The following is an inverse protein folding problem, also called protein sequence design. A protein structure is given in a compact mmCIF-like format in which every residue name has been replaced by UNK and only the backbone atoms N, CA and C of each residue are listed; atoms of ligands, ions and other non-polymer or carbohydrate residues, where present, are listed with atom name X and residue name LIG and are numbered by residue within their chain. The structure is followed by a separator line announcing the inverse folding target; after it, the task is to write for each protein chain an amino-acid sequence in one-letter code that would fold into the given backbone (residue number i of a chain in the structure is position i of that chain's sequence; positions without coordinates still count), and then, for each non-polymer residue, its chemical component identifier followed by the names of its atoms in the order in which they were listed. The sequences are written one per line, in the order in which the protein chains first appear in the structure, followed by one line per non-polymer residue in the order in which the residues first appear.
data_IF_246816341900
#
_entry.id   IF_246816341900
#
_cell.length_a   1.000
_cell.length_b   1.000
_cell.length_c   1.000
_cell.angle_alpha   90.00
_cell.angle_beta   90.00
_cell.angle_gamma   90.00
#
_symmetry.space_group_name_H-M   'P 1'
#
loop_
_entity.id
_entity.type
_entity.pdbx_description
1 polymer ?
#
# COMPACT_ATOMS: atom_id res chain seq x y z
N UNK A 1 65.73 10.79 9.67
CA UNK A 1 65.78 11.75 10.70
C UNK A 1 64.42 12.27 11.44
N UNK A 2 64.86 12.16 12.58
CA UNK A 2 63.70 12.55 14.11
C UNK A 2 63.86 13.70 14.09
N UNK A 3 62.19 14.73 14.21
CA UNK A 3 62.45 15.75 14.71
C UNK A 3 61.32 15.64 15.91
N UNK A 4 61.59 15.98 17.56
CA UNK A 4 60.78 15.45 18.20
C UNK A 4 60.23 16.88 19.43
N UNK A 5 59.27 17.18 19.75
CA UNK A 5 59.44 18.24 20.93
C UNK A 5 59.32 19.77 20.51
N UNK A 6 58.26 20.11 21.24
CA UNK A 6 57.92 19.79 22.47
C UNK A 6 56.53 21.13 22.71
N UNK A 7 55.43 20.22 23.66
CA UNK A 7 54.22 20.99 23.71
C UNK A 7 54.52 22.46 25.37
N UNK A 8 53.95 22.81 26.06
CA UNK A 8 53.39 23.49 26.96
C UNK A 8 52.58 22.99 27.41
N UNK A 9 52.34 22.90 28.71
CA UNK A 9 51.42 22.70 29.89
C UNK A 9 50.65 24.26 30.00
N UNK A 10 49.39 24.78 30.52
CA UNK A 10 48.61 24.25 31.80
C UNK A 10 47.68 25.17 31.65
N UNK A 11 46.58 24.59 32.23
CA UNK A 11 45.79 25.18 33.70
C UNK A 11 44.35 24.22 33.43
N UNK A 12 44.09 24.09 34.42
CA UNK A 12 42.44 23.27 34.22
C UNK A 12 41.43 23.99 35.06
N UNK A 13 40.09 23.32 34.81
CA UNK A 13 38.71 23.92 35.80
C UNK A 13 38.15 22.62 35.64
N UNK A 14 38.02 22.16 37.00
CA UNK A 14 36.97 20.85 37.19
C UNK A 14 35.75 21.50 37.95
N UNK A 15 34.67 21.52 37.09
CA UNK A 15 33.39 21.46 37.45
C UNK A 15 32.75 20.62 37.94
N UNK A 16 32.52 20.43 38.96
CA UNK A 16 31.49 19.30 39.79
C UNK A 16 29.79 19.08 39.01
N UNK A 17 29.56 17.77 39.21
CA UNK A 17 28.63 16.81 38.48
C UNK A 17 28.17 16.88 40.12
N UNK A 18 26.51 17.74 40.31
CA UNK A 18 25.56 17.29 40.60
C UNK A 18 24.83 16.84 40.54
N UNK A 19 24.36 15.32 40.90
CA UNK A 19 23.56 13.74 40.60
C UNK A 19 22.65 14.21 41.72
N UNK A 20 21.34 14.91 40.71
CA UNK A 20 20.25 14.99 41.57
C UNK A 20 19.51 13.93 41.86
N UNK A 21 19.06 13.08 42.99
CA UNK A 21 18.63 11.71 43.29
C UNK A 21 17.20 11.95 42.57
N UNK A 22 16.48 10.68 41.66
CA UNK A 22 15.37 10.71 41.13
C UNK A 22 15.09 9.94 42.41
N UNK A 23 13.95 10.29 43.25
CA UNK A 23 13.19 9.47 44.15
C UNK A 23 12.19 8.94 43.00
N UNK A 24 11.97 7.45 43.18
CA UNK A 24 10.80 6.80 42.27
C UNK A 24 10.35 6.23 43.05
N UNK A 25 9.00 7.00 43.00
CA UNK A 25 7.51 6.74 43.83
C UNK A 25 6.78 5.68 42.98
N UNK A 26 6.80 4.26 43.66
CA UNK A 26 6.31 3.16 43.08
C UNK A 26 5.02 3.07 43.82
N UNK A 27 4.03 3.39 42.57
CA UNK A 27 2.10 3.52 42.19
C UNK A 27 1.99 2.38 42.58
N UNK A 28 2.05 1.73 43.70
CA UNK A 28 0.88 0.59 43.97
C UNK A 28 -0.19 0.57 43.61
N UNK A 29 -0.82 -0.05 42.53
CA UNK A 29 -1.80 -0.27 41.64
C UNK A 29 -2.75 -1.49 42.49
N UNK A 30 -3.38 -1.49 42.82
CA UNK A 30 -4.31 -1.91 43.59
C UNK A 30 -5.00 -3.16 42.45
N UNK A 31 -5.13 -4.63 42.72
CA UNK A 31 -5.95 -5.32 41.14
C UNK A 31 -7.57 -5.01 41.18
N UNK A 32 -7.82 -4.55 40.35
CA UNK A 32 -9.52 -4.36 39.93
C UNK A 32 -9.61 -6.19 39.63
N UNK A 33 -10.87 -6.22 40.36
CA UNK A 33 -11.69 -7.52 40.04
C UNK A 33 -12.10 -7.08 39.11
N UNK A 34 -11.82 -8.21 37.71
CA UNK A 34 -13.21 -8.43 37.24
C UNK A 34 -14.23 -9.25 37.13
N UNK A 35 -15.24 -8.69 36.46
CA UNK A 35 -16.45 -9.68 37.01
C UNK A 35 -16.38 -11.03 36.26
N UNK A 36 -16.53 -12.11 36.39
CA UNK A 36 -16.55 -13.14 36.04
C UNK A 36 -18.03 -13.53 34.93
N UNK A 37 -17.80 -13.64 33.97
CA UNK A 37 -18.76 -14.57 32.30
C UNK A 37 -19.63 -15.41 33.00
N UNK A 38 -20.93 -15.42 33.71
CA UNK A 38 -21.90 -16.08 33.49
C UNK A 38 -22.51 -17.05 32.08
N UNK A 39 -22.05 -18.18 32.30
CA UNK A 39 -22.21 -19.26 31.30
C UNK A 39 -24.11 -19.31 31.01
N UNK A 40 -24.93 -18.54 29.82
CA UNK A 40 -25.93 -18.88 29.36
C UNK A 40 -25.84 -20.03 28.52
N UNK A 41 -26.26 -21.54 28.44
CA UNK A 41 -26.29 -22.39 27.86
C UNK A 41 -27.86 -22.20 27.05
N UNK A 42 -28.32 -22.01 26.16
CA UNK A 42 -29.58 -22.07 25.26
C UNK A 42 -29.43 -22.99 24.11
N UNK A 43 -29.95 -24.10 24.16
CA UNK A 43 -30.05 -25.55 22.63
C UNK A 43 -31.02 -25.08 22.19
N UNK A 44 -31.04 -24.86 20.76
CA UNK A 44 -32.44 -24.72 19.99
C UNK A 44 -32.13 -25.27 18.72
N UNK A 45 -32.41 -26.81 18.41
CA UNK A 45 -32.88 -27.74 17.49
C UNK A 45 -32.77 -26.91 15.77
N UNK A 46 -32.51 -27.70 15.11
CA UNK A 46 -32.72 -27.83 13.53
C UNK A 46 -33.90 -28.04 12.96
N UNK A 47 -34.41 -28.21 12.05
CA UNK A 47 -33.49 -28.95 10.68
C UNK A 47 -33.57 -28.61 9.53
N UNK A 48 -32.88 -28.89 8.33
CA UNK A 48 -32.74 -28.79 7.29
C UNK A 48 -34.39 -29.41 6.50
N UNK A 49 -34.39 -29.12 5.25
CA UNK A 49 -33.73 -29.77 4.24
C UNK A 49 -33.99 -29.91 2.60
N UNK A 50 -32.63 -30.71 1.72
CA UNK A 50 -33.29 -31.39 0.90
C UNK A 50 -32.55 -30.28 -0.81
N UNK A 51 -32.12 -31.15 -1.27
CA UNK A 51 -31.37 -31.01 -3.00
C UNK A 51 -32.46 -31.72 -3.31
N UNK A 52 -32.10 -31.57 -4.76
CA UNK A 52 -32.21 -32.49 -5.76
C UNK A 52 -31.25 -32.36 -7.17
N UNK A 53 -31.52 -33.40 -7.72
CA UNK A 53 -30.34 -34.04 -9.28
C UNK A 53 -30.63 -33.31 -10.33
N UNK A 54 -29.43 -32.91 -10.86
CA UNK A 54 -29.38 -33.37 -12.32
C UNK A 54 -30.09 -33.31 -13.43
N UNK A 55 -30.23 -32.44 -14.82
CA UNK A 55 -30.00 -33.47 -16.00
C UNK A 55 -29.47 -32.24 -16.71
N UNK A 56 -28.23 -32.74 -17.97
CA UNK A 56 -28.30 -32.00 -18.77
C UNK A 56 -28.85 -33.44 -20.25
N UNK A 57 -29.38 -32.20 -21.10
CA UNK A 57 -28.71 -32.91 -22.90
C UNK A 57 -28.72 -32.27 -23.53
N UNK A 58 -27.79 -32.33 -24.85
CA UNK A 58 -27.22 -32.52 -25.75
C UNK A 58 -27.32 -30.99 -26.75
N UNK A 59 -26.18 -31.19 -27.73
CA UNK A 59 -25.80 -30.68 -29.10
C UNK A 59 -26.92 -30.72 -29.65
N UNK A 60 -26.98 -29.50 -30.81
CA UNK A 60 -27.24 -29.80 -32.50
C UNK A 60 -26.37 -28.51 -33.12
N UNK A 61 -25.64 -28.73 -33.87
CA UNK A 61 -25.13 -27.88 -34.91
C UNK A 61 -26.22 -27.64 -35.81
N UNK A 62 -26.36 -26.75 -36.97
CA UNK A 62 -26.44 -27.14 -38.30
C UNK A 62 -25.59 -25.73 -38.80
N UNK A 63 -25.36 -26.63 -39.82
CA UNK A 63 -25.12 -25.64 -41.56
C UNK A 63 -24.50 -24.75 -41.91
N UNK A 64 -22.79 -25.28 -42.75
CA UNK A 64 -22.56 -24.74 -43.61
C UNK A 64 -23.51 -24.47 -45.00
N UNK A 65 -23.64 -23.49 -45.37
CA UNK A 65 -23.69 -23.18 -46.78
C UNK A 65 -22.74 -22.14 -47.32
N UNK A 66 -22.32 -21.88 -48.28
CA UNK A 66 -21.73 -20.95 -49.13
C UNK A 66 -23.01 -19.98 -50.15
N UNK A 67 -22.24 -18.25 -49.67
CA UNK A 67 -23.14 -17.33 -50.70
C UNK A 67 -21.82 -16.22 -51.28
N UNK A 68 -22.53 -16.59 -52.40
CA UNK A 68 -20.94 -15.77 -53.28
C UNK A 68 -21.40 -14.44 -53.21
N UNK A 69 -20.35 -13.53 -53.77
CA UNK A 69 -19.34 -12.00 -54.52
C UNK A 69 -21.16 -11.24 -54.04
N UNK A 70 -19.98 -10.52 -52.84
CA UNK A 70 -21.14 -8.84 -53.22
C UNK A 70 -19.51 -7.98 -53.00
N UNK A 71 -20.01 -6.68 -53.94
CA UNK A 71 -18.99 -5.92 -54.59
C UNK A 71 -18.96 -4.79 -53.20
N UNK A 72 -17.25 -5.14 -53.26
CA UNK A 72 -17.03 -3.52 -52.29
C UNK A 72 -17.41 -1.91 -52.79
N UNK A 73 -18.04 -1.37 -51.74
CA UNK A 73 -17.80 0.11 -52.45
C UNK A 73 -16.53 1.06 -51.83
N UNK A 74 -16.27 1.99 -52.93
CA UNK A 74 -14.75 2.27 -52.63
C UNK A 74 -14.68 2.71 -51.22
N UNK A 75 -12.82 2.47 -51.26
CA UNK A 75 -12.67 2.61 -49.61
C UNK A 75 -12.86 3.80 -49.24
N UNK A 76 -13.04 4.10 -48.10
CA UNK A 76 -12.93 5.95 -48.05
C UNK A 76 -11.11 5.93 -47.49
N UNK A 77 -10.44 7.30 -48.39
CA UNK A 77 -9.37 7.49 -48.20
C UNK A 77 -8.81 7.54 -46.69
N UNK A 78 -8.05 6.58 -46.15
CA UNK A 78 -7.39 6.87 -44.78
C UNK A 78 -7.19 8.45 -44.70
N UNK A 79 -7.60 9.08 -43.89
CA UNK A 79 -7.60 10.44 -43.40
C UNK A 79 -6.88 10.14 -42.11
N UNK A 80 -5.23 10.58 -42.55
CA UNK A 80 -4.76 11.66 -42.17
C UNK A 80 -4.54 11.23 -40.69
N UNK A 81 -3.48 11.11 -39.73
CA UNK A 81 -3.35 12.05 -38.37
C UNK A 81 -4.26 11.52 -37.24
N UNK A 82 -3.33 10.20 -36.90
CA UNK A 82 -3.46 9.78 -35.24
C UNK A 82 -2.53 10.55 -34.72
N UNK A 83 -3.30 11.45 -34.17
CA UNK A 83 -2.95 12.49 -33.05
C UNK A 83 -3.11 11.89 -31.86
N UNK A 84 -1.78 11.74 -30.99
CA UNK A 84 -1.60 10.81 -29.67
C UNK A 84 -1.88 12.13 -28.69
N UNK A 85 -3.30 11.97 -27.96
CA UNK A 85 -3.43 12.87 -26.99
C UNK A 85 -2.63 12.62 -25.86
N UNK A 86 -1.93 13.34 -25.17
CA UNK A 86 -1.01 13.80 -24.18
C UNK A 86 -1.81 12.46 -23.08
N UNK A 87 -0.95 11.73 -22.93
CA UNK A 87 -1.80 11.28 -21.44
C UNK A 87 -0.80 11.19 -20.33
N UNK A 88 -1.68 11.52 -19.18
CA UNK A 88 -0.35 11.77 -17.98
C UNK A 88 0.44 10.47 -17.73
N UNK A 89 1.67 10.71 -17.24
CA UNK A 89 2.50 10.02 -16.63
C UNK A 89 2.29 8.97 -15.45
N UNK A 90 2.83 7.99 -15.10
CA UNK A 90 2.21 7.74 -14.09
C UNK A 90 3.30 6.50 -13.86
N UNK A 91 5.05 6.69 -12.76
CA UNK A 91 6.01 5.78 -13.30
C UNK A 91 6.06 5.03 -11.40
N UNK A 92 5.86 3.78 -11.39
CA UNK A 92 6.33 3.64 -10.03
C UNK A 92 7.98 3.43 -9.63
N UNK A 93 8.72 4.17 -9.34
CA UNK A 93 10.30 4.14 -8.76
C UNK A 93 10.43 3.16 -8.19
N UNK A 94 9.41 2.86 -6.87
CA UNK A 94 10.28 2.04 -5.65
C UNK A 94 8.35 0.86 -5.62
N UNK A 95 8.75 -0.03 -5.23
CA UNK A 95 7.65 -1.15 -5.00
C UNK A 95 8.15 -2.04 -3.74
N UNK A 96 8.01 -2.21 -2.79
CA UNK A 96 8.10 -2.99 -1.36
C UNK A 96 6.87 -3.59 -0.84
N UNK A 97 6.82 -4.43 -0.48
CA UNK A 97 5.70 -5.43 -0.57
C UNK A 97 5.92 -5.89 0.51
N UNK A 98 6.13 -5.76 2.23
CA UNK A 98 6.43 -6.33 3.24
C UNK A 98 4.84 -6.53 4.21
N UNK A 99 3.69 -6.48 3.13
CA UNK A 99 2.94 -7.63 4.14
C UNK A 99 1.61 -8.24 3.01
N UNK A 100 0.63 -8.77 3.02
CA UNK A 100 -0.40 -9.96 2.39
C UNK A 100 -1.09 -9.89 3.05
N UNK A 101 -2.47 -9.46 2.77
CA UNK A 101 -4.24 -10.22 3.37
C UNK A 101 -3.90 -11.68 2.50
N UNK A 102 -4.22 -12.81 3.18
CA UNK A 102 -4.14 -13.96 3.12
C UNK A 102 -6.00 -14.19 2.95
N UNK A 103 -6.15 -14.34 1.02
CA UNK A 103 -7.19 -14.75 0.06
C UNK A 103 -7.41 -15.75 -0.26
N UNK A 104 -7.54 -17.00 -0.08
CA UNK A 104 -7.01 -18.39 -0.84
C UNK A 104 -8.60 -18.61 -0.85
N UNK A 105 -9.14 -19.21 -2.56
CA UNK A 105 -10.67 -19.79 -2.27
C UNK A 105 -10.80 -21.12 -1.98
N UNK A 106 -9.62 -21.77 -1.57
CA UNK A 106 -9.38 -23.11 -1.15
C UNK A 106 -9.06 -22.97 0.28
N UNK A 107 -8.96 -22.06 0.82
CA UNK A 107 -8.95 -22.26 2.43
C UNK A 107 -9.20 -23.47 3.13
N UNK A 108 -8.10 -23.31 4.23
CA UNK A 108 -6.69 -22.43 4.83
C UNK A 108 -5.71 -22.67 3.85
N UNK A 109 -4.78 -21.78 3.86
CA UNK A 109 -3.89 -21.85 3.27
C UNK A 109 -2.56 -22.06 3.66
N UNK A 110 -2.11 -23.21 3.08
CA UNK A 110 -0.94 -23.89 3.37
C UNK A 110 0.43 -22.77 3.54
N UNK A 111 1.31 -23.29 4.61
CA UNK A 111 2.54 -22.32 5.13
C UNK A 111 3.43 -23.43 4.80
N UNK A 112 4.46 -23.65 4.02
CA UNK A 112 4.80 -24.39 3.69
C UNK A 112 6.67 -24.07 3.90
N UNK A 113 7.76 -25.27 4.32
CA UNK A 113 9.27 -24.74 4.54
C UNK A 113 10.26 -24.54 3.41
N UNK A 114 9.41 -24.73 1.87
CA UNK A 114 10.07 -24.33 1.05
C UNK A 114 8.95 -23.65 -0.27
N UNK A 115 9.70 -22.70 -1.22
CA UNK A 115 8.76 -21.78 -1.97
C UNK A 115 8.44 -23.18 -3.36
N UNK A 116 7.71 -24.15 -3.22
CA UNK A 116 7.03 -24.86 -4.36
C UNK A 116 6.35 -25.69 -3.64
N UNK A 117 5.07 -26.76 -4.07
CA UNK A 117 4.22 -27.19 -3.96
C UNK A 117 4.55 -29.02 -3.64
N UNK A 118 6.05 -29.12 -4.28
CA UNK A 118 6.85 -30.42 -4.62
C UNK A 118 8.01 -30.85 -3.81
N UNK A 119 7.85 -32.21 -2.70
CA UNK A 119 9.16 -32.03 -1.82
C UNK A 119 8.91 -31.12 -0.71
N UNK A 120 7.72 -30.35 -0.51
CA UNK A 120 8.09 -29.14 1.17
C UNK A 120 7.21 -29.76 1.55
N UNK A 121 7.34 -29.98 2.99
CA UNK A 121 6.55 -29.92 4.40
C UNK A 121 5.62 -28.43 4.28
N UNK A 122 4.51 -29.22 4.37
CA UNK A 122 3.73 -27.85 5.28
C UNK A 122 3.41 -27.52 6.84
N UNK A 123 4.14 -26.46 7.04
CA UNK A 123 4.46 -26.39 8.25
C UNK A 123 3.51 -25.30 9.08
N UNK A 124 2.60 -24.76 8.49
CA UNK A 124 1.29 -24.45 9.07
C UNK A 124 0.08 -24.31 8.15
N UNK A 125 -0.81 -23.32 8.68
CA UNK A 125 -1.84 -22.87 7.84
C UNK A 125 -2.18 -22.02 8.50
N UNK A 126 -2.80 -20.80 7.72
CA UNK A 126 -3.54 -19.82 7.96
C UNK A 126 -5.01 -19.31 7.26
N UNK A 127 -5.72 -19.09 7.81
CA UNK A 127 -7.19 -18.81 7.60
C UNK A 127 -7.60 -17.29 6.21
N UNK A 128 -8.27 -17.04 5.38
CA UNK A 128 -8.53 -16.32 5.33
C UNK A 128 -8.74 -14.76 6.08
N UNK A 129 -8.11 -13.37 5.53
CA UNK A 129 -8.40 -12.34 5.45
C UNK A 129 -7.26 -11.99 7.12
N UNK A 130 -6.09 -13.02 7.62
CA UNK A 130 -5.29 -13.30 8.28
C UNK A 130 -4.18 -12.22 7.49
N UNK A 131 -3.39 -11.15 8.05
CA UNK A 131 -2.44 -10.49 7.61
C UNK A 131 -0.56 -11.36 7.95
N UNK A 132 -0.25 -11.10 7.06
CA UNK A 132 1.33 -12.04 7.12
C UNK A 132 2.04 -10.94 6.78
N UNK A 133 3.23 -10.80 7.61
CA UNK A 133 4.55 -9.61 7.10
C UNK A 133 5.36 -10.88 6.18
N UNK A 134 5.76 -10.02 5.04
CA UNK A 134 6.57 -10.50 3.96
C UNK A 134 8.09 -10.03 4.05
N UNK A 135 9.01 -10.79 3.96
CA UNK A 135 10.24 -10.63 4.01
C UNK A 135 10.75 -10.51 2.49
N UNK A 136 10.23 -11.58 1.81
CA UNK A 136 10.50 -11.04 0.28
C UNK A 136 9.99 -12.38 -0.49
N UNK A 137 9.71 -11.71 -1.75
CA UNK A 137 9.39 -12.54 -3.25
C UNK A 137 10.19 -13.52 -3.74
N UNK A 138 9.61 -14.49 -4.28
CA UNK A 138 10.23 -15.76 -5.30
C UNK A 138 9.60 -16.42 -5.55
N UNK A 139 9.79 -16.21 -7.13
CA UNK A 139 9.01 -17.36 -8.34
C UNK A 139 7.19 -17.04 -7.71
N UNK A 140 6.54 -16.25 -7.47
CA UNK A 140 5.36 -16.32 -7.06
C UNK A 140 4.71 -17.10 -5.62
N UNK A 141 5.72 -16.77 -4.99
CA UNK A 141 5.66 -17.46 -3.47
C UNK A 141 6.57 -16.59 -2.36
N UNK A 142 5.62 -16.08 -1.86
CA UNK A 142 6.28 -15.34 -0.70
C UNK A 142 6.49 -15.60 0.55
N UNK A 143 7.92 -15.03 0.90
CA UNK A 143 8.61 -15.83 2.61
C UNK A 143 8.13 -14.97 3.52
N UNK A 144 7.06 -15.37 4.27
CA UNK A 144 6.62 -14.77 5.68
C UNK A 144 7.18 -14.98 6.68
N UNK A 145 7.29 -14.39 8.01
CA UNK A 145 7.75 -14.35 8.95
C UNK A 145 7.45 -14.45 9.92
N UNK A 146 5.62 -13.66 10.07
CA UNK A 146 4.50 -13.65 10.71
C UNK A 146 3.18 -13.84 10.17
N UNK A 147 2.73 -14.63 11.06
CA UNK A 147 2.21 -14.56 12.60
C UNK A 147 3.63 -16.39 12.43
N UNK A 148 3.93 -16.38 11.54
CA UNK A 148 4.99 -17.72 11.64
C UNK A 148 5.73 -17.83 10.35
N UNK A 149 6.99 -18.28 10.50
CA UNK A 149 7.95 -18.33 9.18
C UNK A 149 7.66 -19.62 8.28
N UNK A 150 7.66 -18.76 6.86
CA UNK A 150 7.59 -19.99 5.54
C UNK A 150 7.04 -19.36 4.56
N UNK A 151 6.40 -20.32 3.93
CA UNK A 151 6.39 -20.00 2.13
C UNK A 151 4.87 -19.70 1.94
N UNK A 152 4.42 -18.84 1.37
CA UNK A 152 3.00 -18.93 0.68
C UNK A 152 2.57 -18.56 -0.62
N UNK A 153 1.89 -18.99 -1.37
CA UNK A 153 1.99 -18.37 -2.38
C UNK A 153 0.99 -17.52 -2.57
N UNK A 154 1.67 -16.32 -3.17
CA UNK A 154 1.38 -14.84 -3.89
C UNK A 154 -0.21 -14.92 -4.41
N UNK A 155 -0.29 -16.13 -5.32
CA UNK A 155 -1.67 -15.37 -6.26
C UNK A 155 -2.95 -16.34 -5.57
N UNK A 156 -2.50 -16.41 -3.83
CA UNK A 156 -3.59 -17.01 -2.91
C UNK A 156 -3.49 -15.58 -1.92
N UNK A 157 -3.30 -14.38 -1.82
CA UNK A 157 -2.89 -13.52 -1.13
C UNK A 157 -3.63 -12.14 -2.14
N UNK A 158 -4.40 -11.55 -1.88
CA UNK A 158 -4.44 -9.52 -1.62
C UNK A 158 -2.84 -9.06 -1.20
N UNK A 159 -2.63 -8.69 -2.20
CA UNK A 159 -0.66 -7.60 -2.15
C UNK A 159 -0.66 -6.79 -3.05
N UNK A 160 0.32 -6.01 -2.86
CA UNK A 160 0.81 -4.58 -3.98
C UNK A 160 2.12 -4.29 -2.92
N UNK A 161 2.03 -2.50 -3.51
CA UNK A 161 3.10 -2.32 -2.67
C UNK A 161 2.42 -1.59 -1.54
N UNK A 162 3.72 -2.52 -0.25
CA UNK A 162 3.01 -1.34 0.91
C UNK A 162 3.79 0.23 1.17
N UNK A 163 5.22 -0.01 0.60
CA UNK A 163 6.38 1.24 0.17
C UNK A 163 6.22 1.12 -1.28
N UNK A 164 5.53 2.69 -1.35
CA UNK A 164 5.50 3.01 -2.97
C UNK A 164 5.89 4.58 -3.19
N UNK A 165 6.87 4.44 -4.35
CA UNK A 165 7.24 5.96 -4.62
C UNK A 165 7.14 5.50 -5.89
N UNK A 166 6.07 6.89 -6.66
CA UNK A 166 5.36 6.97 -7.73
C UNK A 166 5.71 8.45 -8.23
N UNK A 167 6.69 8.37 -9.28
CA UNK A 167 6.36 9.78 -9.93
C UNK A 167 5.03 9.91 -10.89
N UNK A 168 4.82 11.31 -10.81
CA UNK A 168 3.78 11.52 -11.42
C UNK A 168 3.66 12.75 -12.19
N UNK A 169 3.72 13.14 -13.39
CA UNK A 169 3.34 14.24 -14.49
C UNK A 169 2.20 14.02 -15.14
N UNK A 170 1.66 15.69 -15.07
CA UNK A 170 0.99 15.74 -15.69
C UNK A 170 0.98 15.20 -17.54
N UNK A 171 -0.40 14.91 -17.77
CA UNK A 171 -0.44 15.47 -19.59
C UNK A 171 -0.35 16.53 -20.01
N UNK A 172 0.21 16.97 -21.33
CA UNK A 172 0.69 18.05 -21.77
C UNK A 172 -0.82 18.88 -21.80
N UNK A 173 -0.48 20.45 -21.64
CA UNK A 173 -1.50 21.35 -21.47
C UNK A 173 -2.58 20.75 -20.14
N UNK A 174 -2.41 20.23 -19.50
CA UNK A 174 -3.38 19.24 -18.11
C UNK A 174 -2.39 20.20 -16.96
N UNK A 175 -3.32 20.59 -16.05
CA UNK A 175 -2.88 21.08 -14.66
C UNK A 175 -3.00 20.52 -13.68
N UNK A 176 -3.89 19.18 -13.46
CA UNK A 176 -4.97 18.47 -12.86
C UNK A 176 -4.57 17.26 -12.90
N UNK A 177 -4.42 16.19 -11.82
CA UNK A 177 -4.72 14.59 -11.93
C UNK A 177 -5.28 13.85 -10.88
N UNK A 178 -6.09 12.82 -11.05
CA UNK A 178 -6.77 12.25 -10.18
C UNK A 178 -5.73 11.11 -9.78
N UNK A 179 -5.45 10.84 -8.55
CA UNK A 179 -4.41 9.57 -7.89
C UNK A 179 -5.50 8.64 -7.55
N UNK A 180 -5.81 7.30 -7.40
CA UNK A 180 -6.22 6.53 -7.15
C UNK A 180 -5.31 5.44 -6.37
N UNK A 181 -5.70 5.00 -5.42
CA UNK A 181 -5.16 3.46 -4.93
C UNK A 181 -5.67 2.93 -3.48
N UNK A 182 -5.22 1.79 -3.69
CA UNK A 182 -5.54 1.39 -1.84
C UNK A 182 -4.11 0.72 -1.00
N UNK A 183 -4.24 0.62 0.51
CA UNK A 183 -3.24 -0.16 1.03
C UNK A 183 -3.69 -1.41 1.42
N UNK A 184 -3.06 -2.42 1.33
CA UNK A 184 -3.15 -3.79 1.96
C UNK A 184 -2.66 -3.85 3.11
N UNK A 185 -2.94 -3.71 4.23
CA UNK A 185 -2.10 -3.50 5.43
C UNK A 185 -1.45 -2.29 5.99
N UNK A 186 -0.01 -2.42 6.29
CA UNK A 186 0.17 -0.97 6.89
C UNK A 186 1.58 -0.47 5.59
N UNK A 187 1.80 0.89 5.69
CA UNK A 187 2.73 0.91 4.02
C UNK A 187 3.03 2.42 4.16
N UNK A 188 3.39 3.07 3.44
CA UNK A 188 3.56 4.32 2.99
C UNK A 188 3.77 4.70 1.46
N UNK A 189 2.84 4.97 0.91
CA UNK A 189 2.79 5.57 -0.42
C UNK A 189 2.76 7.22 -0.87
N UNK A 190 4.30 7.38 -1.76
CA UNK A 190 4.68 8.64 -2.04
C UNK A 190 4.64 8.87 -3.48
N UNK A 191 3.89 10.08 -3.74
CA UNK A 191 3.36 10.75 -5.08
C UNK A 191 4.61 11.96 -5.12
N UNK A 192 5.49 11.76 -6.13
CA UNK A 192 5.91 12.83 -6.45
C UNK A 192 5.72 13.80 -7.81
N UNK A 193 5.34 15.16 -7.59
CA UNK A 193 4.74 15.88 -8.16
C UNK A 193 5.64 17.60 -8.52
N UNK A 194 6.39 17.50 -9.89
CA UNK A 194 7.13 18.84 -9.80
C UNK A 194 6.53 20.30 -9.95
N UNK A 195 7.02 21.15 -9.09
CA UNK A 195 6.38 22.27 -8.94
C UNK A 195 7.05 23.58 -9.45
N UNK A 196 6.73 24.87 -9.66
CA UNK A 196 7.70 26.11 -10.09
C UNK A 196 7.39 26.96 -8.58
N UNK A 197 8.68 27.77 -8.39
CA UNK A 197 8.16 28.48 -7.30
C UNK A 197 7.30 29.62 -7.57
N UNK A 198 6.29 29.48 -6.86
CA UNK A 198 4.81 30.82 -7.41
C UNK A 198 3.97 30.27 -7.84
N UNK A 199 4.17 28.66 -8.10
CA UNK A 199 2.63 28.01 -8.59
C UNK A 199 1.77 27.79 -7.06
N UNK A 200 0.36 27.56 -7.77
CA UNK A 200 -0.51 27.58 -6.49
C UNK A 200 -0.98 25.92 -6.61
N UNK A 201 -0.54 25.00 -5.72
CA UNK A 201 -1.03 23.74 -5.72
C UNK A 201 -2.03 23.56 -4.75
N UNK A 202 -2.52 22.53 -5.66
CA UNK A 202 -4.33 22.74 -4.96
C UNK A 202 -4.61 20.86 -4.97
N UNK A 203 -4.95 20.35 -3.37
CA UNK A 203 -4.70 19.00 -3.40
C UNK A 203 -6.81 19.11 -2.77
N UNK A 204 -7.41 17.97 -3.28
CA UNK A 204 -9.00 17.85 -3.48
C UNK A 204 -8.78 16.49 -2.87
N UNK A 205 -9.43 15.89 -1.74
CA UNK A 205 -9.40 14.09 -1.05
C UNK A 205 -10.69 14.33 -2.13
N UNK A 206 -11.16 13.19 -2.59
CA UNK A 206 -12.14 12.19 -3.03
C UNK A 206 -12.61 11.29 -2.52
N UNK A 207 -11.58 10.09 -1.74
CA UNK A 207 -11.95 8.99 -0.92
C UNK A 207 -10.82 8.97 -0.09
N UNK A 208 -10.97 8.47 1.46
CA UNK A 208 -10.06 7.93 2.04
C UNK A 208 -9.58 9.08 2.99
N UNK A 209 -7.89 9.18 2.92
CA UNK A 209 -7.23 10.07 3.80
C UNK A 209 -6.92 11.14 3.23
N UNK A 210 -6.76 12.14 3.96
CA UNK A 210 -5.95 13.49 3.06
C UNK A 210 -4.40 13.53 2.95
N UNK A 211 -4.03 13.47 1.63
CA UNK A 211 -2.56 13.02 1.73
C UNK A 211 -1.88 14.52 2.67
N UNK A 212 -0.75 13.67 2.87
CA UNK A 212 0.25 15.26 3.74
C UNK A 212 1.33 15.91 2.62
N UNK A 213 1.31 16.95 2.46
CA UNK A 213 2.05 17.55 1.68
C UNK A 213 2.89 18.05 2.13
N UNK A 214 5.01 17.97 1.40
CA UNK A 214 5.95 17.43 1.64
C UNK A 214 6.65 18.52 0.63
N UNK A 215 6.78 19.83 0.94
CA UNK A 215 7.97 20.72 0.06
C UNK A 215 9.41 20.03 -0.37
N UNK A 216 10.03 20.56 -1.34
CA UNK A 216 11.27 19.75 -1.57
C UNK A 216 12.35 19.95 -0.73
N UNK A 217 12.47 20.95 0.64
CA UNK A 217 13.36 20.97 1.07
C UNK A 217 13.04 20.08 2.81
N UNK A 218 11.76 18.93 2.44
CA UNK A 218 11.34 17.92 3.63
C UNK A 218 10.28 19.06 4.28
N UNK A 219 10.06 20.04 4.26
CA UNK A 219 8.92 20.90 5.47
C UNK A 219 7.43 20.37 4.69
N UNK A 220 6.82 19.67 5.71
CA UNK A 220 5.52 19.50 5.75
C UNK A 220 4.81 20.92 5.56
N UNK A 221 3.57 21.20 4.77
CA UNK A 221 3.08 22.46 4.20
C UNK A 221 1.55 21.88 4.75
N UNK A 222 1.26 21.09 5.52
CA UNK A 222 -0.25 20.13 5.97
C UNK A 222 0.37 19.91 7.61
N UNK A 223 -0.16 20.52 8.08
CA UNK A 223 0.50 20.19 9.79
C UNK A 223 0.39 18.92 10.20
N UNK A 224 -1.18 18.33 9.74
CA UNK A 224 -1.84 16.72 10.76
C UNK A 224 -1.45 15.75 9.56
N UNK A 225 -0.78 14.96 9.69
CA UNK A 225 -1.41 13.46 8.91
C UNK A 225 -2.45 13.11 9.24
N UNK A 226 -3.07 13.17 10.31
CA UNK A 226 -4.93 12.75 9.95
C UNK A 226 -5.46 13.69 9.64
N UNK A 227 -5.57 14.69 9.01
CA UNK A 227 -6.36 15.90 8.31
C UNK A 227 -7.58 15.44 7.76
N UNK A 228 -8.53 15.38 8.40
CA UNK A 228 -10.49 15.43 7.91
C UNK A 228 -10.62 16.23 6.97
N UNK A 229 -9.59 17.07 6.65
CA UNK A 229 -10.11 18.71 5.48
C UNK A 229 -10.29 17.58 4.25
N UNK A 230 -11.34 18.07 3.30
CA UNK A 230 -11.64 18.04 1.56
C UNK A 230 -10.40 18.31 0.83
N UNK A 231 -9.81 19.53 1.31
CA UNK A 231 -9.30 20.50 0.14
C UNK A 231 -8.10 21.48 0.99
N UNK A 232 -6.96 21.37 0.43
CA UNK A 232 -5.91 22.23 1.03
C UNK A 232 -5.17 23.03 -0.63
N UNK A 233 -5.08 24.70 -0.48
CA UNK A 233 -4.22 25.01 -1.48
C UNK A 233 -2.90 25.87 -0.72
N UNK A 234 -1.94 26.17 -1.80
CA UNK A 234 -0.59 26.77 -0.51
C UNK A 234 0.11 26.80 -2.16
N UNK A 235 1.02 28.22 -1.96
CA UNK A 235 2.32 28.45 -3.09
C UNK A 235 3.44 28.01 -2.57
N UNK A 236 3.30 26.68 -3.99
CA UNK A 236 5.31 26.58 -4.21
C UNK A 236 6.76 27.55 -3.97
N UNK A 237 6.88 27.46 -2.51
CA UNK A 237 7.99 28.22 -2.24
C UNK A 237 9.06 28.55 -2.79
N UNK A 238 9.59 26.75 -3.77
CA UNK A 238 10.30 26.64 -4.35
C UNK A 238 10.17 25.95 -5.40
N UNK A 239 11.00 26.03 -6.52
CA UNK A 239 11.15 25.07 -7.91
C UNK A 239 11.25 23.51 -7.19
N UNK A 240 10.47 22.49 -7.29
CA UNK A 240 11.35 21.22 -7.26
C UNK A 240 10.35 20.14 -6.88
N UNK A 241 10.63 18.88 -6.49
CA UNK A 241 9.65 17.81 -6.32
C UNK A 241 9.07 17.77 -5.07
N UNK A 242 7.56 17.52 -5.29
CA UNK A 242 6.39 18.08 -3.91
C UNK A 242 6.06 16.53 -3.86
N UNK A 243 6.24 16.37 -2.39
CA UNK A 243 5.65 14.75 -2.13
C UNK A 243 4.15 14.57 -1.67
N UNK A 244 2.79 14.07 -1.62
CA UNK A 244 1.83 14.14 -1.38
C UNK A 244 1.91 12.09 -0.55
N UNK A 245 2.23 12.37 0.61
CA UNK A 245 2.34 11.11 1.11
C UNK A 245 1.31 10.79 1.86
N UNK A 246 0.87 9.75 1.52
CA UNK A 246 -0.16 8.98 2.06
C UNK A 246 0.17 7.36 3.38
N UNK A 247 -0.12 7.31 4.32
CA UNK A 247 0.38 6.52 5.39
C UNK A 247 -1.16 5.23 6.02
N UNK A 248 -0.80 3.90 6.10
CA UNK A 248 -1.24 3.08 6.73
C UNK A 248 -1.18 2.31 7.79
N UNK A 249 -1.57 2.64 8.89
CA UNK A 249 -0.99 2.11 10.46
C UNK A 249 -1.70 0.79 10.38
N UNK A 250 -2.77 0.73 9.93
CA UNK A 250 -3.53 -0.70 10.25
C UNK A 250 -4.06 -1.74 9.17
N UNK A 251 -5.00 -2.07 8.75
CA UNK A 251 -5.64 -2.98 7.78
C UNK A 251 -5.65 -2.58 6.51
N UNK A 252 -4.87 -1.48 5.90
CA UNK A 252 -5.11 -0.54 4.80
C UNK A 252 -6.95 -0.06 4.49
N UNK A 253 -6.33 0.66 3.34
CA UNK A 253 -7.49 1.54 3.27
C UNK A 253 -7.57 1.81 1.57
N UNK A 254 -8.76 2.10 0.83
CA UNK A 254 -8.51 2.78 -0.40
C UNK A 254 -8.88 4.27 -0.52
N UNK A 255 -8.24 4.97 -0.94
CA UNK A 255 -8.03 6.38 -1.69
C UNK A 255 -7.94 7.19 -2.54
N UNK A 256 -8.70 8.00 -2.74
CA UNK A 256 -8.37 9.14 -4.12
C UNK A 256 -8.31 10.52 -3.39
N UNK A 257 -7.42 11.03 -4.14
CA UNK A 257 -7.18 12.52 -4.12
C UNK A 257 -6.65 13.02 -5.54
N UNK A 258 -6.74 14.61 -5.50
CA UNK A 258 -6.58 15.06 -6.76
C UNK A 258 -5.82 16.16 -6.90
N UNK A 259 -4.43 16.52 -7.49
CA UNK A 259 -3.53 17.81 -7.63
C UNK A 259 -3.43 18.62 -8.88
N UNK A 260 -3.95 19.93 -8.73
CA UNK A 260 -3.62 20.57 -9.82
C UNK A 260 -2.75 21.76 -9.03
N UNK A 261 -1.63 21.81 -10.32
CA UNK A 261 -0.13 22.98 -10.07
C UNK A 261 -0.59 23.38 -11.54
N UNK A 262 -0.88 25.21 -10.97
CA UNK A 262 -1.04 26.43 -11.90
C UNK A 262 -0.12 26.95 -11.75
#
# INVERSE_FOLDING_TARGET
MKFQSSVPFLTGAASLAAIAGITYTVVQSSPRTLPTPTPSSEVSSAPAPASPLATSPTTTSPTTTPSSSQSAPPEPTPASGSESVPTASRQIKSCEMTMAKVNDPESPLNVRSQPTTEGSQIVGTLRNGEFVTVEREQDGWLQITVPMSGWIAKNRTESGCNQKLEQVSFAAGQDQITIRDRFIGTGSHRYVLQAKQGQTITVTREAGAFPAVIAPNGKYLTEDPDDRRSNWSGSATQTGDYIFQLDSNFRGYPYAFSVRIQ
#
